data_IF_864660069032
#
_entry.id   IF_864660069032
#
_cell.length_a   1.000
_cell.length_b   1.000
_cell.length_c   1.000
_cell.angle_alpha   90.00
_cell.angle_beta   90.00
_cell.angle_gamma   90.00
#
_symmetry.space_group_name_H-M   'P 1'
#
loop_
_entity.id
_entity.type
_entity.pdbx_description
1 polymer ?
#
# COMPACT_ATOMS: atom_id res chain seq x y z
N UNK A 1 -0.90 -5.66 41.90
CA UNK A 1 -1.93 -4.45 41.59
C UNK A 1 -0.99 -4.19 40.27
N UNK A 2 -2.00 -3.85 39.41
CA UNK A 2 -1.61 -3.05 38.19
C UNK A 2 -1.78 -1.94 38.11
N UNK A 3 -0.18 -1.36 38.03
CA UNK A 3 -0.31 0.17 38.08
C UNK A 3 -1.26 0.87 37.00
N UNK A 4 -1.21 2.21 37.06
CA UNK A 4 -2.68 3.06 36.34
C UNK A 4 -2.09 3.19 35.12
N UNK A 5 -0.50 2.93 34.83
CA UNK A 5 -0.01 3.06 33.22
C UNK A 5 -0.04 1.74 33.04
N UNK A 6 -0.12 0.75 33.17
CA UNK A 6 -0.17 -0.37 32.91
C UNK A 6 -1.48 -0.87 32.33
N UNK A 7 -2.42 -0.50 33.10
CA UNK A 7 -3.93 -0.44 32.78
C UNK A 7 -4.04 -0.02 31.96
N UNK A 8 -3.51 1.78 31.32
CA UNK A 8 -4.27 2.04 30.47
C UNK A 8 -3.49 1.18 29.37
N UNK A 9 -2.36 1.14 28.93
CA UNK A 9 -1.44 -0.08 28.17
C UNK A 9 -1.83 -0.99 27.72
N UNK A 10 -2.70 -1.67 28.38
CA UNK A 10 -3.39 -2.49 28.42
C UNK A 10 -4.83 -2.70 28.03
N UNK A 11 -5.67 -2.03 28.10
CA UNK A 11 -6.92 -1.74 27.47
C UNK A 11 -6.56 -0.34 25.89
N UNK A 12 -5.41 -0.12 25.74
CA UNK A 12 -4.98 0.06 24.76
C UNK A 12 -4.81 -0.45 24.16
N UNK A 13 -3.94 -1.75 24.09
CA UNK A 13 -3.58 -2.90 22.91
C UNK A 13 -4.97 -3.94 23.13
N UNK A 14 -5.95 -3.70 24.16
CA UNK A 14 -7.06 -4.34 24.18
C UNK A 14 -8.35 -3.84 22.78
N UNK A 15 -8.13 -2.65 22.97
CA UNK A 15 -9.09 -1.66 22.15
C UNK A 15 -7.95 -1.45 20.63
N UNK A 16 -7.03 -1.69 20.27
CA UNK A 16 -6.41 -1.56 19.08
C UNK A 16 -7.09 -3.16 17.81
N UNK A 17 -7.48 -2.76 16.79
CA UNK A 17 -7.83 -4.10 16.13
C UNK A 17 -6.56 -4.12 15.06
N UNK A 18 -5.68 -5.23 15.61
CA UNK A 18 -4.97 -5.72 14.92
C UNK A 18 -4.94 -6.32 13.67
N UNK A 19 -5.42 -4.96 12.51
CA UNK A 19 -5.27 -5.23 11.23
C UNK A 19 -4.09 -5.34 10.30
N UNK A 20 -4.08 -6.81 9.82
CA UNK A 20 -2.82 -6.50 8.80
C UNK A 20 -2.34 -5.18 8.16
N UNK A 21 -1.61 -4.76 7.99
CA UNK A 21 -1.08 -3.23 7.15
C UNK A 21 -1.45 -3.65 5.95
N UNK A 22 -1.81 -2.37 5.40
CA UNK A 22 -1.58 -1.98 3.58
C UNK A 22 -0.70 -0.66 3.52
N UNK A 23 -0.13 -0.82 2.44
CA UNK A 23 0.49 0.09 2.01
C UNK A 23 -0.08 0.62 0.68
N UNK A 24 0.37 1.75 0.31
CA UNK A 24 0.23 2.67 -0.93
C UNK A 24 1.02 3.67 -0.87
N UNK A 25 1.95 4.27 -2.03
CA UNK A 25 2.24 5.23 -2.48
C UNK A 25 2.24 5.78 -3.64
N UNK A 26 2.63 7.42 -3.59
CA UNK A 26 2.73 8.59 -4.10
C UNK A 26 4.41 8.98 -4.29
N UNK A 27 4.45 9.66 -5.52
CA UNK A 27 5.42 9.87 -5.92
C UNK A 27 5.04 11.24 -6.51
N UNK A 28 6.49 12.31 -5.92
CA UNK A 28 5.88 13.81 -6.18
C UNK A 28 7.44 14.46 -6.62
N UNK A 29 7.66 15.13 -7.65
CA UNK A 29 9.00 15.66 -8.12
C UNK A 29 9.12 17.15 -6.59
N UNK A 30 10.60 17.01 -6.58
CA UNK A 30 10.82 18.05 -5.34
C UNK A 30 12.03 18.94 -5.97
N UNK A 31 12.07 20.48 -5.96
CA UNK A 31 12.90 21.20 -6.09
C UNK A 31 13.57 21.60 -5.30
N UNK A 32 13.18 21.61 -3.89
CA UNK A 32 14.07 22.61 -2.92
C UNK A 32 14.85 21.85 -1.86
N UNK A 33 16.14 22.63 -1.95
CA UNK A 33 17.35 22.37 -1.25
C UNK A 33 17.14 21.47 0.78
N UNK A 34 16.21 22.09 1.14
CA UNK A 34 16.12 22.33 2.29
C UNK A 34 15.58 20.89 2.60
N UNK A 35 16.30 20.67 3.90
CA UNK A 35 16.06 19.44 4.71
C UNK A 35 14.61 19.18 4.67
N UNK A 36 13.98 17.87 4.29
CA UNK A 36 12.53 17.40 4.12
C UNK A 36 11.85 17.90 5.87
N UNK A 37 12.82 17.52 6.99
CA UNK A 37 11.99 17.96 8.62
C UNK A 37 11.72 19.66 8.50
N UNK A 38 12.85 20.48 8.25
CA UNK A 38 12.40 21.57 8.33
C UNK A 38 11.57 22.29 7.17
N UNK A 39 10.96 21.61 6.22
CA UNK A 39 10.32 21.93 5.34
C UNK A 39 8.58 21.36 5.82
N UNK A 40 8.59 20.89 6.65
CA UNK A 40 7.09 20.65 7.09
C UNK A 40 6.60 21.29 8.31
N UNK A 41 5.12 21.68 7.85
CA UNK A 41 4.38 22.38 9.16
C UNK A 41 4.50 23.04 10.33
N UNK A 42 5.13 23.80 11.10
CA UNK A 42 5.27 23.50 12.44
C UNK A 42 4.16 22.79 13.21
N UNK A 43 2.98 22.85 12.52
CA UNK A 43 1.83 22.71 13.32
C UNK A 43 0.86 22.10 12.39
N UNK A 44 0.68 20.66 12.37
CA UNK A 44 -0.45 20.05 12.04
C UNK A 44 -1.95 19.43 12.99
N UNK A 45 -2.59 19.95 12.61
CA UNK A 45 -3.56 19.60 13.71
C UNK A 45 -4.56 18.67 12.18
N UNK A 46 -4.49 17.62 12.73
CA UNK A 46 -4.82 16.18 11.79
C UNK A 46 -6.59 16.23 11.76
N UNK A 47 -6.96 16.66 13.29
CA UNK A 47 -8.35 16.95 13.51
C UNK A 47 -9.08 17.72 12.91
N UNK A 48 -8.62 18.71 12.55
CA UNK A 48 -9.27 20.10 12.13
C UNK A 48 -9.06 19.63 9.99
N UNK A 49 -8.15 18.60 9.46
CA UNK A 49 -7.94 18.41 8.24
C UNK A 49 -9.15 17.06 7.42
N UNK A 50 -10.02 17.17 8.75
CA UNK A 50 -10.97 15.75 8.01
C UNK A 50 -12.29 15.87 8.90
N UNK A 51 -12.24 17.48 8.57
CA UNK A 51 -14.00 18.07 8.62
C UNK A 51 -14.80 16.88 9.37
N UNK A 52 -14.28 17.22 10.48
CA UNK A 52 -15.30 16.07 11.66
C UNK A 52 -16.48 16.39 12.14
N UNK A 53 -17.20 16.66 10.98
CA UNK A 53 -18.91 17.63 11.42
C UNK A 53 -20.08 16.41 11.10
N UNK A 54 -19.36 15.41 10.41
CA UNK A 54 -20.15 14.03 10.05
C UNK A 54 -19.30 12.88 10.31
N UNK A 55 -18.48 12.62 10.94
CA UNK A 55 -17.70 11.62 10.82
C UNK A 55 -17.27 11.16 12.12
N UNK A 56 -17.35 9.66 12.52
CA UNK A 56 -17.73 8.64 13.70
C UNK A 56 -15.72 8.10 14.42
N UNK A 57 -15.07 9.01 13.93
CA UNK A 57 -13.57 8.67 14.27
C UNK A 57 -12.66 10.07 14.25
N UNK A 58 -11.90 9.87 15.44
CA UNK A 58 -10.91 10.44 15.73
C UNK A 58 -9.98 10.25 15.64
N UNK A 59 -8.53 11.26 15.46
CA UNK A 59 -7.13 11.17 15.39
C UNK A 59 -7.06 11.42 17.40
N UNK A 60 -6.08 10.61 17.69
CA UNK A 60 -5.94 10.62 19.05
C UNK A 60 -4.21 11.10 19.54
N UNK A 61 -4.34 12.08 20.20
CA UNK A 61 -3.04 13.22 20.79
C UNK A 61 -3.03 13.78 19.74
N UNK A 62 -1.71 14.46 19.65
CA UNK A 62 -0.97 15.13 18.58
C UNK A 62 0.43 14.57 18.11
N UNK A 63 -0.21 14.10 16.75
CA UNK A 63 0.61 13.62 15.87
C UNK A 63 1.91 14.09 15.24
N UNK A 64 3.30 13.99 15.38
CA UNK A 64 4.28 15.13 14.75
C UNK A 64 5.11 14.26 13.72
N UNK A 65 5.56 14.39 13.09
CA UNK A 65 7.39 14.05 12.55
C UNK A 65 8.30 13.81 12.69
N UNK A 66 8.75 12.98 12.65
CA UNK A 66 10.43 12.71 13.35
C UNK A 66 11.25 11.80 12.49
N UNK A 67 12.55 12.37 12.60
CA UNK A 67 13.17 11.64 11.41
C UNK A 67 13.56 9.89 11.58
N UNK A 68 13.79 9.36 10.87
CA UNK A 68 14.02 7.59 10.44
C UNK A 68 15.54 7.40 10.73
N UNK A 69 15.95 6.68 11.80
CA UNK A 69 17.06 6.68 11.99
C UNK A 69 18.39 7.65 12.03
N UNK A 70 17.40 8.71 12.32
CA UNK A 70 18.59 10.45 12.60
C UNK A 70 18.76 10.83 10.91
N UNK A 71 17.97 10.24 10.13
CA UNK A 71 17.95 11.17 8.62
C UNK A 71 16.92 12.25 8.72
N UNK A 72 17.43 13.56 8.28
CA UNK A 72 16.00 14.14 8.04
C UNK A 72 15.81 14.35 6.87
N UNK A 73 16.12 13.84 6.09
CA UNK A 73 15.51 13.68 4.71
C UNK A 73 14.58 12.30 4.31
N UNK A 74 14.68 11.19 5.39
CA UNK A 74 13.57 10.61 5.71
C UNK A 74 12.42 10.70 7.16
N UNK A 75 11.66 10.88 7.17
CA UNK A 75 10.33 11.63 7.61
C UNK A 75 9.30 10.60 8.36
N UNK A 76 8.91 10.60 9.41
CA UNK A 76 7.83 9.33 9.54
C UNK A 76 6.87 10.26 10.65
N UNK A 77 5.42 9.91 10.83
CA UNK A 77 4.38 9.95 11.34
C UNK A 77 3.78 8.77 11.62
N UNK A 78 3.42 8.34 12.75
CA UNK A 78 2.71 7.34 12.94
C UNK A 78 1.81 8.20 13.71
N UNK A 79 0.11 7.65 13.81
CA UNK A 79 -0.93 8.29 14.24
C UNK A 79 -1.91 6.92 15.17
N UNK A 80 -2.79 7.21 15.86
CA UNK A 80 -3.64 6.41 16.26
C UNK A 80 -4.67 7.02 16.48
N UNK A 81 -6.13 6.47 15.82
CA UNK A 81 -7.53 7.04 15.04
C UNK A 81 -8.65 5.73 16.13
N UNK A 82 -9.34 6.74 16.91
CA UNK A 82 -9.97 5.89 17.36
C UNK A 82 -11.70 6.13 16.56
N UNK A 83 -12.43 4.95 16.34
CA UNK A 83 -13.81 4.85 15.73
C UNK A 83 -14.72 4.93 16.94
N UNK A 84 -15.90 5.38 16.90
CA UNK A 84 -16.99 5.10 17.67
C UNK A 84 -17.77 4.88 17.20
N UNK A 85 -18.33 3.18 17.62
CA UNK A 85 -19.83 2.54 17.11
C UNK A 85 -20.89 2.61 18.11
N UNK A 86 -21.64 3.76 17.85
CA UNK A 86 -22.82 4.01 18.90
C UNK A 86 -23.71 2.62 18.72
N UNK A 87 -23.84 1.72 17.70
CA UNK A 87 -24.81 0.48 17.90
C UNK A 87 -24.14 -0.20 18.78
N UNK A 88 -23.16 -0.41 19.26
CA UNK A 88 -22.90 -1.68 19.94
C UNK A 88 -22.78 -1.24 21.50
N UNK A 89 -22.32 -2.37 22.40
CA UNK A 89 -22.66 -2.10 23.59
C UNK A 89 -20.91 -1.21 24.14
N UNK A 90 -21.29 -0.44 25.34
CA UNK A 90 -20.08 0.45 25.88
C UNK A 90 -18.74 0.04 25.70
N UNK A 91 -18.72 -1.45 25.72
CA UNK A 91 -17.34 -2.16 26.29
C UNK A 91 -16.79 -2.25 24.36
N UNK A 92 -17.84 -2.10 23.53
CA UNK A 92 -17.51 -2.62 22.15
C UNK A 92 -17.42 -1.21 21.10
N UNK A 93 -17.42 -0.49 21.83
CA UNK A 93 -18.22 0.88 21.07
C UNK A 93 -17.34 1.50 20.04
N UNK A 94 -16.37 1.39 21.31
CA UNK A 94 -14.44 2.00 20.05
C UNK A 94 -13.49 0.93 20.07
N UNK A 95 -12.98 1.60 18.99
CA UNK A 95 -11.69 0.63 18.31
C UNK A 95 -10.58 1.68 17.72
N UNK A 96 -9.52 1.24 18.30
CA UNK A 96 -8.34 1.51 17.63
C UNK A 96 -7.45 0.97 16.36
N UNK A 97 -7.10 2.04 15.35
CA UNK A 97 -6.52 1.74 13.97
C UNK A 97 -5.59 2.27 14.11
N UNK A 98 -4.08 1.72 13.74
CA UNK A 98 -2.95 3.03 13.55
C UNK A 98 -2.92 3.07 12.04
N UNK A 99 -2.26 3.97 11.77
CA UNK A 99 -1.68 4.37 10.70
C UNK A 99 -0.43 5.17 10.57
N UNK A 100 -0.12 5.38 9.25
CA UNK A 100 1.22 6.21 9.50
C UNK A 100 1.40 6.76 8.12
N UNK A 101 2.02 7.80 8.01
CA UNK A 101 2.81 8.46 6.79
C UNK A 101 4.14 8.76 6.70
N UNK A 102 5.21 8.00 5.65
CA UNK A 102 6.76 7.89 5.94
C UNK A 102 6.73 8.54 4.36
N UNK A 103 7.89 10.01 4.70
CA UNK A 103 8.32 11.06 3.59
C UNK A 103 9.49 10.56 3.35
N UNK A 104 10.37 10.32 1.77
CA UNK A 104 11.49 10.39 1.86
C UNK A 104 11.96 10.87 0.53
N UNK A 105 12.68 11.65 0.67
CA UNK A 105 13.33 12.61 -0.17
C UNK A 105 14.47 11.33 -1.02
N UNK A 106 13.82 11.47 -2.20
CA UNK A 106 15.32 10.66 -3.30
C UNK A 106 15.49 12.17 -4.04
N UNK A 107 17.21 12.32 -3.59
CA UNK A 107 17.99 13.20 -4.00
C UNK A 107 18.29 12.92 -5.70
N UNK A 108 18.40 11.40 -5.75
CA UNK A 108 19.15 10.65 -7.32
C UNK A 108 17.76 11.62 -8.35
N UNK A 109 16.53 11.59 -8.06
CA UNK A 109 15.56 11.91 -9.29
C UNK A 109 14.93 12.76 -8.76
N UNK A 110 15.07 13.60 -7.76
CA UNK A 110 14.58 14.91 -7.66
C UNK A 110 13.43 14.42 -6.90
N UNK A 111 13.12 13.70 -5.86
CA UNK A 111 11.99 12.89 -6.21
C UNK A 111 11.36 13.38 -4.30
N UNK A 112 9.82 13.34 -4.25
CA UNK A 112 9.55 12.99 -2.58
C UNK A 112 8.83 11.49 -2.98
N UNK A 113 9.02 10.54 -2.22
CA UNK A 113 8.23 9.09 -2.05
C UNK A 113 7.47 9.73 -0.85
N UNK A 114 5.99 9.43 -0.80
CA UNK A 114 5.06 9.47 -0.19
C UNK A 114 4.34 8.18 0.66
N UNK A 115 4.78 7.09 1.51
CA UNK A 115 4.41 5.83 1.96
C UNK A 115 3.23 5.90 3.08
N UNK A 116 2.16 5.57 2.94
CA UNK A 116 0.86 5.57 3.49
C UNK A 116 0.67 3.84 4.04
N UNK A 117 0.91 3.97 5.65
CA UNK A 117 0.29 2.93 5.85
C UNK A 117 -0.81 2.89 6.54
N UNK A 118 -1.95 2.34 6.09
CA UNK A 118 -3.11 1.95 7.26
C UNK A 118 -3.68 0.75 6.96
N UNK A 119 -4.55 0.80 8.29
CA UNK A 119 -5.18 -0.52 8.74
C UNK A 119 -7.06 -0.74 8.49
N UNK A 120 -7.59 0.75 8.18
CA UNK A 120 -8.86 0.49 8.04
C UNK A 120 -9.29 1.64 7.10
N UNK A 121 -10.35 1.48 6.32
CA UNK A 121 -11.16 2.90 5.41
C UNK A 121 -10.84 4.05 6.33
N UNK A 122 -11.18 4.63 7.70
CA UNK A 122 -10.68 5.32 8.11
C UNK A 122 -9.20 6.23 8.29
N UNK A 123 -8.16 5.32 8.65
CA UNK A 123 -6.69 5.34 8.36
C UNK A 123 -6.71 5.77 6.59
N UNK A 124 -7.31 5.18 5.76
CA UNK A 124 -7.34 5.62 4.27
C UNK A 124 -7.81 6.65 3.93
N UNK A 125 -8.95 7.42 4.57
CA UNK A 125 -9.17 8.60 4.50
C UNK A 125 -8.05 9.74 4.82
N UNK A 126 -8.08 9.59 6.21
CA UNK A 126 -6.73 10.20 7.33
C UNK A 126 -5.88 10.53 6.05
N UNK A 127 -4.62 9.27 5.59
CA UNK A 127 -3.90 9.53 4.94
C UNK A 127 -3.90 10.18 3.64
N UNK A 128 -4.99 10.54 3.10
CA UNK A 128 -5.52 11.39 2.05
C UNK A 128 -5.36 12.77 2.36
N UNK A 129 -6.14 13.30 3.33
CA UNK A 129 -6.29 13.99 3.67
C UNK A 129 -5.03 14.82 4.32
N UNK A 130 -4.02 14.46 4.65
CA UNK A 130 -2.88 14.43 5.30
C UNK A 130 -1.85 14.72 3.72
N UNK A 131 -1.56 13.97 3.08
CA UNK A 131 -1.23 14.18 1.57
C UNK A 131 -1.99 15.02 0.94
N UNK A 132 -2.76 15.55 0.92
CA UNK A 132 -3.47 16.93 0.55
C UNK A 132 -2.50 17.52 0.98
N UNK A 133 -3.07 17.78 2.69
CA UNK A 133 -2.56 19.44 2.95
C UNK A 133 -1.08 19.43 2.56
N UNK A 134 0.08 18.28 3.40
CA UNK A 134 1.19 18.08 3.06
C UNK A 134 1.82 18.58 1.62
N UNK A 135 1.06 18.47 0.78
CA UNK A 135 1.51 18.61 -0.85
C UNK A 135 1.16 19.91 -1.10
N UNK A 136 -0.21 20.50 -0.43
CA UNK A 136 -0.47 21.96 -0.68
C UNK A 136 0.36 22.82 0.65
N UNK A 137 1.13 22.62 1.39
CA UNK A 137 1.87 23.11 2.01
C UNK A 137 3.84 23.20 1.72
N UNK A 138 3.80 22.17 0.70
CA UNK A 138 5.30 22.35 -0.08
C UNK A 138 5.00 23.33 -0.94
N UNK A 139 3.84 23.54 -2.12
CA UNK A 139 3.60 24.36 -3.11
C UNK A 139 3.74 25.49 -2.34
N UNK A 140 3.09 25.77 -1.53
CA UNK A 140 2.74 27.33 -0.61
C UNK A 140 4.16 28.21 -0.41
N UNK A 141 5.01 27.23 0.35
CA UNK A 141 6.83 27.16 0.67
C UNK A 141 7.74 26.68 -0.68
N UNK A 142 7.13 26.85 -1.83
CA UNK A 142 7.87 26.64 -3.15
C UNK A 142 8.59 25.25 -2.84
N UNK A 143 8.76 24.45 -2.03
CA UNK A 143 9.18 23.15 -2.59
C UNK A 143 8.80 22.50 -3.91
N UNK A 144 7.56 22.31 -4.26
CA UNK A 144 6.90 21.59 -4.79
C UNK A 144 6.72 22.68 -5.98
N UNK A 145 6.46 22.74 -7.22
CA UNK A 145 6.08 23.72 -8.12
C UNK A 145 4.49 23.11 -8.23
N UNK A 146 3.94 24.43 -8.26
CA UNK A 146 2.37 24.88 -8.05
C UNK A 146 1.34 23.88 -9.53
N UNK A 147 2.47 23.23 -10.71
CA UNK A 147 1.80 22.62 -11.64
C UNK A 147 2.10 21.21 -11.29
N UNK A 148 2.56 20.93 -10.52
CA UNK A 148 2.63 19.61 -9.96
C UNK A 148 2.19 18.63 -9.80
N UNK A 149 2.04 17.08 -9.75
CA UNK A 149 0.71 16.57 -9.43
C UNK A 149 1.54 14.82 -8.56
N UNK A 150 1.22 15.03 -7.83
CA UNK A 150 1.02 13.76 -7.09
C UNK A 150 0.96 12.42 -7.69
N UNK A 151 1.82 11.56 -8.37
CA UNK A 151 1.63 10.35 -9.02
C UNK A 151 1.62 9.26 -8.08
N UNK A 152 0.32 8.58 -8.54
CA UNK A 152 0.46 6.59 -7.73
C UNK A 152 0.61 5.86 -8.82
N UNK A 153 1.07 4.56 -8.80
CA UNK A 153 1.02 3.32 -9.49
C UNK A 153 -0.52 3.17 -9.97
N UNK A 154 -0.66 3.24 -10.85
CA UNK A 154 -2.51 2.57 -11.40
C UNK A 154 -2.54 1.59 -12.31
N UNK A 155 -3.68 1.03 -12.34
CA UNK A 155 -4.41 -0.15 -13.10
C UNK A 155 -4.07 0.49 -14.60
N UNK A 156 -4.47 1.50 -14.88
CA UNK A 156 -4.30 1.96 -16.29
C UNK A 156 -2.68 2.54 -17.05
N UNK A 157 -1.94 2.75 -16.07
CA UNK A 157 -0.09 2.85 -15.97
C UNK A 157 0.20 1.56 -16.87
N UNK A 158 -0.79 0.58 -17.38
CA UNK A 158 0.00 -0.39 -17.72
C UNK A 158 -1.19 -0.86 -19.21
N UNK A 159 0.20 -1.09 -20.45
CA UNK A 159 -1.17 -2.52 -20.85
C UNK A 159 -0.95 -3.44 -20.18
N UNK A 160 -1.43 -4.55 -20.21
CA UNK A 160 -2.38 -5.85 -19.93
C UNK A 160 -1.11 -6.52 -20.30
N UNK A 161 -0.06 -6.44 -20.88
CA UNK A 161 1.08 -7.75 -21.14
C UNK A 161 1.95 -7.06 -19.91
N UNK A 162 2.31 -5.34 -19.46
CA UNK A 162 3.37 -5.05 -18.89
C UNK A 162 2.44 -5.05 -17.35
N UNK A 163 1.29 -5.33 -16.93
CA UNK A 163 0.90 -5.28 -15.81
C UNK A 163 0.78 -6.60 -15.51
N UNK A 164 0.72 -8.21 -16.04
CA UNK A 164 1.13 -9.25 -15.55
C UNK A 164 2.97 -9.41 -15.59
N UNK A 165 3.56 -8.18 -16.48
CA UNK A 165 5.46 -8.61 -16.37
C UNK A 165 5.32 -8.08 -14.71
N UNK A 166 5.06 -6.78 -14.55
CA UNK A 166 5.12 -6.24 -13.38
C UNK A 166 4.56 -6.79 -12.11
N UNK A 167 3.40 -7.28 -11.73
CA UNK A 167 2.85 -8.17 -10.79
C UNK A 167 3.90 -9.40 -10.58
N UNK A 168 4.11 -10.35 -12.12
CA UNK A 168 4.71 -11.44 -11.98
C UNK A 168 5.82 -10.75 -11.23
N UNK A 169 6.78 -9.93 -11.33
CA UNK A 169 8.08 -9.30 -11.40
C UNK A 169 7.98 -9.22 -9.79
N UNK A 170 7.21 -8.39 -9.37
CA UNK A 170 7.11 -8.31 -8.02
C UNK A 170 6.94 -9.82 -6.91
N UNK A 171 6.75 -10.50 -7.40
CA UNK A 171 6.76 -12.14 -6.72
C UNK A 171 8.00 -12.71 -7.35
N UNK A 172 8.33 -13.03 -8.29
CA UNK A 172 8.96 -13.96 -8.95
C UNK A 172 10.31 -13.73 -9.11
N UNK A 173 10.63 -12.37 -9.46
CA UNK A 173 11.80 -11.70 -9.96
C UNK A 173 12.31 -10.82 -8.88
N UNK A 174 11.84 -10.73 -7.85
CA UNK A 174 11.82 -9.47 -7.00
C UNK A 174 13.41 -9.97 -6.00
N UNK A 175 14.38 -8.54 -6.00
CA UNK A 175 15.59 -9.00 -5.44
C UNK A 175 15.32 -8.59 -4.01
N UNK A 176 14.66 -9.04 -3.22
CA UNK A 176 14.42 -9.06 -2.24
C UNK A 176 15.32 -9.54 -1.10
N UNK A 177 15.57 -9.21 0.21
CA UNK A 177 16.76 -9.82 1.24
C UNK A 177 15.85 -10.55 1.74
N UNK A 178 14.30 -9.78 2.23
CA UNK A 178 14.19 -10.88 4.01
C UNK A 178 13.01 -11.91 3.29
N UNK A 179 13.01 -11.64 1.81
CA UNK A 179 11.11 -12.69 1.31
C UNK A 179 12.24 -13.37 0.11
N UNK A 180 11.65 -14.88 0.09
CA UNK A 180 12.21 -15.46 -1.10
C UNK A 180 10.68 -16.20 -1.02
N UNK A 181 10.50 -16.02 -2.68
CA UNK A 181 9.15 -16.68 -3.37
C UNK A 181 9.05 -17.97 -2.71
N UNK A 182 7.73 -18.43 -2.99
CA UNK A 182 6.94 -19.84 -2.74
C UNK A 182 6.57 -20.20 -3.96
N UNK A 183 5.33 -19.63 -4.22
CA UNK A 183 4.27 -19.96 -5.20
C UNK A 183 3.02 -18.74 -4.97
N UNK A 184 2.69 -18.90 -6.06
CA UNK A 184 1.34 -17.91 -6.50
C UNK A 184 0.05 -18.69 -5.74
N UNK A 185 -0.97 -18.62 -4.75
CA UNK A 185 -1.71 -18.95 -4.24
C UNK A 185 -3.40 -18.78 -4.86
N UNK A 186 -3.11 -17.45 -5.21
CA UNK A 186 -4.85 -16.93 -5.59
C UNK A 186 -4.24 -15.68 -6.50
N UNK A 187 -5.21 -15.65 -7.55
CA UNK A 187 -4.89 -14.99 -8.99
C UNK A 187 -6.50 -14.44 -8.88
N UNK A 188 -6.86 -12.79 -9.35
CA UNK A 188 -7.92 -12.09 -9.70
C UNK A 188 -7.52 -11.67 -11.16
N UNK A 189 -8.57 -11.96 -12.06
CA UNK A 189 -8.53 -11.89 -13.85
C UNK A 189 -9.69 -11.46 -14.40
N UNK A 190 -9.87 -10.73 -15.02
CA UNK A 190 -11.15 -10.34 -15.75
C UNK A 190 -11.01 -10.29 -17.49
N UNK A 191 -11.62 -10.74 -18.13
CA UNK A 191 -11.55 -10.49 -19.66
C UNK A 191 -11.75 -9.06 -19.97
N UNK A 192 -10.76 -8.51 -20.96
CA UNK A 192 -10.90 -7.20 -21.33
C UNK A 192 -11.83 -7.34 -22.86
N UNK A 193 -12.89 -6.36 -22.23
CA UNK A 193 -13.91 -6.50 -23.05
C UNK A 193 -13.59 -5.58 -24.81
N UNK A 194 -12.56 -5.26 -25.07
CA UNK A 194 -12.07 -4.35 -26.19
C UNK A 194 -11.24 -5.25 -26.70
N UNK A 195 -10.90 -6.55 -26.54
CA UNK A 195 -9.82 -7.48 -26.92
C UNK A 195 -10.86 -8.60 -27.29
N UNK A 196 -10.20 -9.59 -28.58
CA UNK A 196 -11.21 -10.71 -28.63
C UNK A 196 -10.18 -11.77 -27.34
N UNK A 197 -11.28 -12.48 -27.21
CA UNK A 197 -10.31 -14.04 -26.46
C UNK A 197 -10.09 -14.96 -26.99
N UNK A 198 -8.76 -15.31 -27.01
CA UNK A 198 -8.37 -16.62 -27.26
C UNK A 198 -9.23 -17.62 -27.50
N UNK A 199 -9.46 -18.70 -28.52
CA UNK A 199 -10.37 -20.35 -28.70
C UNK A 199 -10.20 -20.51 -27.10
N UNK A 200 -9.10 -21.02 -26.63
CA UNK A 200 -9.28 -21.39 -25.00
C UNK A 200 -9.82 -20.39 -23.76
N UNK A 201 -10.29 -19.73 -24.18
CA UNK A 201 -11.04 -18.72 -23.19
C UNK A 201 -11.96 -18.12 -23.47
N UNK A 202 -12.78 -18.62 -24.54
CA UNK A 202 -14.21 -18.31 -25.24
C UNK A 202 -15.28 -18.46 -24.50
N UNK A 203 -15.38 -19.07 -23.30
CA UNK A 203 -15.99 -19.68 -22.51
C UNK A 203 -16.61 -18.51 -21.35
N UNK A 204 -15.62 -17.61 -21.12
CA UNK A 204 -15.16 -16.25 -20.40
C UNK A 204 -16.01 -15.60 -21.16
N UNK A 205 -16.12 -15.45 -22.45
CA UNK A 205 -17.15 -14.17 -23.19
C UNK A 205 -18.56 -14.30 -22.86
N UNK A 206 -18.95 -12.79 -22.36
CA UNK A 206 -20.14 -12.50 -21.63
C UNK A 206 -20.44 -13.15 -20.52
N UNK A 207 -19.59 -13.95 -19.87
CA UNK A 207 -19.91 -14.63 -18.77
C UNK A 207 -19.59 -14.20 -17.54
N UNK A 208 -18.40 -14.18 -17.82
CA UNK A 208 -17.48 -14.12 -16.51
C UNK A 208 -17.16 -12.37 -16.74
N UNK A 209 -17.23 -11.49 -15.43
CA UNK A 209 -16.81 -10.17 -15.28
C UNK A 209 -15.63 -10.33 -13.98
N UNK A 210 -15.08 -11.68 -13.81
CA UNK A 210 -14.40 -11.40 -12.19
C UNK A 210 -14.23 -12.89 -12.20
N UNK A 211 -13.16 -13.26 -12.28
CA UNK A 211 -12.36 -14.56 -12.12
C UNK A 211 -11.24 -14.82 -10.78
N UNK A 212 -11.56 -15.76 -9.71
CA UNK A 212 -10.84 -15.23 -8.57
C UNK A 212 -10.46 -17.33 -8.92
N UNK A 213 -9.17 -17.49 -8.84
CA UNK A 213 -8.81 -18.53 -8.79
C UNK A 213 -7.38 -19.18 -7.70
N UNK A 214 -8.24 -19.95 -7.28
CA UNK A 214 -7.24 -20.20 -5.66
C UNK A 214 -6.51 -21.60 -5.56
N UNK A 215 -5.56 -22.10 -5.53
CA UNK A 215 -4.78 -23.05 -5.93
C UNK A 215 -3.44 -23.00 -5.03
N UNK A 216 -2.13 -23.84 -5.23
CA UNK A 216 -1.28 -24.22 -5.73
C UNK A 216 -0.68 -24.02 -6.48
N UNK A 217 0.82 -23.43 -6.47
CA UNK A 217 1.58 -23.15 -7.82
C UNK A 217 0.93 -22.90 -9.10
N UNK A 218 0.04 -21.28 -8.63
CA UNK A 218 -0.83 -21.18 -9.68
C UNK A 218 0.05 -20.35 -11.20
N UNK A 219 1.29 -20.05 -10.59
CA UNK A 219 2.54 -19.41 -11.72
C UNK A 219 2.75 -20.47 -12.90
N UNK A 220 2.59 -21.42 -12.61
CA UNK A 220 2.15 -22.56 -13.44
C UNK A 220 0.68 -22.74 -14.22
N UNK A 221 0.07 -22.39 -14.28
CA UNK A 221 -0.97 -22.29 -14.90
C UNK A 221 -1.34 -21.52 -16.35
N UNK A 222 -2.13 -22.25 -16.85
CA UNK A 222 -2.22 -21.29 -18.44
C UNK A 222 -2.52 -19.49 -18.26
N UNK A 223 -3.34 -19.41 -17.13
CA UNK A 223 -3.66 -17.84 -17.08
C UNK A 223 -2.15 -17.29 -17.26
N UNK A 224 -1.07 -17.61 -16.27
CA UNK A 224 -0.06 -17.41 -15.86
C UNK A 224 0.85 -16.70 -16.81
N UNK A 225 1.07 -18.21 -16.95
CA UNK A 225 2.28 -19.39 -17.95
C UNK A 225 2.05 -18.74 -19.20
N UNK A 226 1.19 -18.89 -20.09
CA UNK A 226 0.86 -18.62 -21.38
C UNK A 226 0.17 -17.47 -21.74
N UNK A 227 1.73 -16.29 -22.58
CA UNK A 227 2.01 -15.12 -22.61
C UNK A 227 0.80 -14.70 -23.53
N UNK A 228 0.29 -15.55 -24.51
CA UNK A 228 -0.87 -15.53 -25.69
C UNK A 228 -1.92 -14.61 -24.96
N UNK A 229 -2.01 -15.20 -23.36
CA UNK A 229 -3.46 -14.77 -23.16
C UNK A 229 -3.11 -13.40 -22.19
N UNK A 230 -1.96 -13.25 -22.33
CA UNK A 230 -1.99 -11.68 -21.14
C UNK A 230 -2.69 -10.97 -22.55
N UNK A 231 -2.47 -10.47 -23.58
CA UNK A 231 -3.07 -8.96 -23.84
C UNK A 231 -4.87 -9.08 -23.57
N UNK A 232 -5.28 -9.98 -23.96
CA UNK A 232 -7.02 -10.28 -23.53
C UNK A 232 -7.48 -10.56 -22.24
N UNK A 233 -6.38 -10.16 -21.20
CA UNK A 233 -6.73 -10.36 -20.08
C UNK A 233 -6.43 -9.23 -18.61
N UNK A 234 -7.15 -9.30 -17.75
CA UNK A 234 -6.68 -7.86 -16.93
C UNK A 234 -6.36 -8.70 -15.55
N UNK A 235 -5.02 -8.62 -15.56
CA UNK A 235 -4.82 -8.97 -13.83
C UNK A 235 -4.79 -8.14 -12.92
N UNK A 236 -5.67 -8.36 -12.09
CA UNK A 236 -6.15 -7.01 -11.24
C UNK A 236 -5.18 -7.77 -9.85
N UNK A 237 -5.16 -8.81 -9.61
CA UNK A 237 -4.43 -9.01 -8.27
C UNK A 237 -3.88 -10.22 -8.37
N UNK A 238 -2.62 -10.48 -7.64
CA UNK A 238 -1.77 -11.96 -7.19
C UNK A 238 -1.72 -11.76 -5.77
N UNK A 239 -1.73 -12.82 -4.88
CA UNK A 239 -1.46 -13.31 -3.98
C UNK A 239 -0.46 -14.32 -3.96
N UNK A 240 0.60 -13.95 -3.66
CA UNK A 240 1.75 -15.06 -3.56
C UNK A 240 1.84 -15.02 -2.15
N UNK A 241 2.68 -16.28 -1.69
CA UNK A 241 3.47 -16.82 -0.82
C UNK A 241 4.79 -16.78 -0.80
N UNK A 242 5.42 -16.34 0.44
CA UNK A 242 6.86 -16.06 0.58
C UNK A 242 7.38 -16.51 2.03
N UNK A 243 8.33 -17.06 1.91
CA UNK A 243 8.95 -17.13 3.46
C UNK A 243 9.76 -16.10 3.36
N UNK A 244 9.76 -15.54 4.88
CA UNK A 244 10.68 -14.35 5.16
C UNK A 244 11.44 -14.70 6.41
N UNK A 245 12.46 -13.83 6.25
CA UNK A 245 13.42 -13.99 7.28
C UNK A 245 14.39 -12.70 7.72
N UNK A 246 13.55 -12.37 8.87
CA UNK A 246 13.97 -10.54 9.19
C UNK A 246 15.00 -10.22 10.29
N UNK A 247 15.62 -9.28 10.57
CA UNK A 247 16.26 -9.56 11.76
C UNK A 247 15.78 -10.00 13.20
N UNK A 248 14.38 -9.43 13.31
CA UNK A 248 13.55 -9.90 14.43
C UNK A 248 12.74 -11.34 14.44
N UNK A 249 12.46 -11.98 13.05
CA UNK A 249 11.33 -13.19 13.33
C UNK A 249 11.95 -13.83 11.63
N UNK A 250 11.28 -14.83 11.61
CA UNK A 250 11.22 -16.22 10.78
C UNK A 250 9.97 -16.42 10.78
N UNK A 251 9.68 -16.96 9.20
CA UNK A 251 8.07 -17.50 9.14
C UNK A 251 7.46 -17.77 7.74
N UNK A 252 6.72 -17.43 7.19
CA UNK A 252 5.75 -17.77 6.01
C UNK A 252 4.77 -16.18 6.28
N UNK A 253 4.36 -16.19 5.03
CA UNK A 253 2.93 -14.81 4.70
C UNK A 253 3.00 -15.26 3.63
N UNK A 254 1.99 -14.57 2.91
CA UNK A 254 0.68 -14.60 1.89
C UNK A 254 0.86 -12.91 1.96
N UNK A 255 1.23 -12.88 0.92
CA UNK A 255 1.22 -11.11 0.29
C UNK A 255 0.07 -10.94 -0.98
N UNK A 256 -0.87 -9.98 -0.81
CA UNK A 256 -1.52 -9.76 -1.82
C UNK A 256 -1.14 -8.19 -2.04
N UNK A 257 -1.19 -8.45 -3.89
CA UNK A 257 -0.72 -7.36 -4.58
C UNK A 257 -1.42 -7.15 -6.09
N UNK A 258 -2.20 -5.98 -6.10
CA UNK A 258 -3.31 -6.02 -6.92
C UNK A 258 -3.90 -4.12 -6.35
N UNK A 259 -4.87 -4.11 -7.40
CA UNK A 259 -5.87 -2.90 -8.02
C UNK A 259 -7.10 -3.13 -7.45
N UNK A 260 -7.57 -2.43 -5.72
CA UNK A 260 -8.78 -3.34 -5.11
C UNK A 260 -10.06 -2.53 -5.52
N UNK A 261 -9.98 -1.75 -5.95
CA UNK A 261 -11.09 -0.62 -6.53
C UNK A 261 -11.42 -0.62 -7.60
N UNK A 262 -10.19 -2.03 -8.77
CA UNK A 262 -10.63 -2.51 -9.83
C UNK A 262 -11.72 -4.05 -9.68
N UNK A 263 -10.94 -4.16 -8.44
CA UNK A 263 -11.73 -5.39 -8.66
C UNK A 263 -13.10 -5.35 -7.56
N UNK A 264 -12.95 -4.34 -7.28
CA UNK A 264 -14.55 -3.85 -6.64
C UNK A 264 -15.50 -3.37 -7.52
N UNK A 265 -14.77 -2.46 -8.60
CA UNK A 265 -16.19 -1.61 -9.66
C UNK A 265 -15.21 -1.86 -10.61
N UNK A 266 -14.36 -2.08 -11.62
CA UNK A 266 -13.75 -1.79 -12.45
C UNK A 266 -13.17 -0.53 -13.00
N UNK A 267 -12.38 -0.14 -11.59
CA UNK A 267 -12.83 1.27 -11.60
C UNK A 267 -10.60 1.23 -12.53
N UNK A 268 -10.35 1.72 -13.71
CA UNK A 268 -9.38 2.09 -14.04
C UNK A 268 -8.02 2.74 -13.67
N UNK A 269 -8.75 3.88 -12.69
CA UNK A 269 -8.13 4.81 -11.94
C UNK A 269 -7.14 4.18 -10.58
N UNK A 270 -7.85 3.09 -10.35
CA UNK A 270 -7.42 1.87 -8.84
C UNK A 270 -6.00 2.12 -8.95
N UNK A 271 -5.31 1.99 -7.53
CA UNK A 271 -4.32 2.55 -7.29
C UNK A 271 -3.79 1.32 -6.87
N UNK A 272 -2.60 0.51 -7.03
CA UNK A 272 -1.72 -0.64 -6.14
C UNK A 272 -1.82 -0.49 -5.23
N UNK A 273 -2.22 -1.76 -4.19
CA UNK A 273 -2.32 -1.73 -2.60
C UNK A 273 -1.15 -3.14 -2.38
N UNK A 274 -0.25 -2.83 -1.67
CA UNK A 274 0.32 -4.14 -1.14
C UNK A 274 -0.44 -4.49 0.28
N UNK A 275 -0.77 -5.81 0.67
CA UNK A 275 -1.08 -6.22 1.74
C UNK A 275 -0.71 -7.60 2.23
N UNK A 276 -0.41 -7.28 3.76
CA UNK A 276 -0.01 -8.72 4.28
C UNK A 276 -1.42 -9.33 4.41
N UNK A 277 -2.03 -10.02 3.60
CA UNK A 277 -3.24 -11.03 4.07
C UNK A 277 -2.91 -12.27 4.90
N UNK A 278 -2.01 -13.19 4.70
CA UNK A 278 -1.62 -13.90 6.40
C UNK A 278 -0.53 -13.96 6.54
N UNK A 279 0.10 -13.82 8.36
CA UNK A 279 1.19 -14.46 8.15
C UNK A 279 1.34 -15.41 9.68
N UNK A 280 2.00 -16.50 9.10
CA UNK A 280 2.51 -16.73 10.84
C UNK A 280 4.47 -17.34 10.70
N UNK A 281 4.28 -17.20 12.31
CA UNK A 281 5.95 -17.24 12.17
C UNK A 281 6.43 -18.22 12.93
N UNK A 282 7.57 -18.87 12.79
CA UNK A 282 8.02 -20.15 13.06
C UNK A 282 8.41 -20.13 14.76
N UNK A 283 8.33 -19.07 15.88
CA UNK A 283 8.73 -18.93 16.74
C UNK A 283 7.49 -17.93 17.54
N UNK A 284 7.08 -17.97 18.87
CA UNK A 284 6.71 -16.92 19.45
C UNK A 284 7.78 -15.86 19.82
N UNK A 285 7.02 -14.88 19.30
CA UNK A 285 8.01 -13.76 19.48
C UNK A 285 6.88 -12.56 20.24
N UNK A 286 6.99 -11.24 20.67
CA UNK A 286 6.70 -10.24 21.33
C UNK A 286 5.68 -9.66 20.27
N UNK A 287 4.66 -9.13 20.55
CA UNK A 287 3.88 -8.25 19.55
C UNK A 287 5.21 -7.24 18.79
N UNK A 288 5.87 -6.52 19.36
CA UNK A 288 6.20 -5.90 18.75
C UNK A 288 7.22 -6.27 17.99
N UNK A 289 8.24 -7.29 18.26
CA UNK A 289 8.79 -8.23 17.32
C UNK A 289 8.24 -8.34 15.82
N UNK A 290 6.76 -8.77 15.70
CA UNK A 290 6.14 -9.46 14.96
C UNK A 290 5.40 -7.97 14.03
N UNK A 291 5.62 -7.05 14.94
CA UNK A 291 5.19 -6.15 13.97
C UNK A 291 6.66 -4.93 13.38
N UNK A 292 7.67 -4.99 14.24
CA UNK A 292 8.40 -4.93 13.37
C UNK A 292 9.04 -5.71 12.08
N UNK A 293 8.63 -7.28 12.12
CA UNK A 293 8.78 -8.07 10.88
C UNK A 293 8.00 -7.94 9.60
N UNK A 294 6.73 -7.59 10.17
CA UNK A 294 5.69 -6.97 9.47
C UNK A 294 5.81 -5.66 8.27
N UNK A 295 6.67 -4.62 9.05
CA UNK A 295 7.25 -3.79 8.07
C UNK A 295 8.33 -3.74 7.49
N UNK A 296 9.05 -4.50 8.14
CA UNK A 296 10.63 -4.70 6.81
C UNK A 296 9.44 -5.48 6.00
N UNK A 297 9.04 -6.34 6.25
CA UNK A 297 8.75 -6.73 4.72
C UNK A 297 8.11 -6.24 3.88
N UNK A 298 6.91 -5.02 4.62
CA UNK A 298 6.29 -4.31 3.70
C UNK A 298 7.13 -3.08 2.98
N UNK A 299 7.97 -2.37 3.69
CA UNK A 299 9.12 -1.73 3.40
C UNK A 299 9.66 -2.27 1.81
N UNK A 300 10.65 -3.35 2.09
CA UNK A 300 10.97 -4.14 1.54
C UNK A 300 10.21 -3.77 0.01
N UNK A 301 9.11 -4.75 -0.29
CA UNK A 301 8.20 -4.71 -1.02
C UNK A 301 7.83 -3.16 -2.02
N UNK A 302 7.67 -2.35 -0.90
CA UNK A 302 7.43 -1.16 -1.57
C UNK A 302 8.59 -0.40 -2.23
N UNK A 303 9.82 -0.85 -1.89
CA UNK A 303 11.08 -0.52 -2.24
C UNK A 303 11.23 -1.04 -4.21
N UNK A 304 10.66 -2.37 -3.86
CA UNK A 304 11.05 -2.99 -5.42
C UNK A 304 9.17 -2.74 -5.64
N UNK A 305 8.46 -2.28 -5.81
CA UNK A 305 7.39 -1.68 -6.36
C UNK A 305 7.67 -0.58 -7.30
N UNK A 306 7.94 0.12 -6.46
CA UNK A 306 8.46 1.92 -7.34
C UNK A 306 9.80 1.27 -8.25
N UNK A 307 10.69 0.33 -8.29
CA UNK A 307 11.96 0.14 -9.29
C UNK A 307 11.33 -0.64 -10.07
N UNK A 308 10.29 -1.45 -9.88
CA UNK A 308 10.16 -2.57 -11.01
C UNK A 308 8.76 -1.44 -11.68
N UNK A 309 8.22 -0.81 -11.41
CA UNK A 309 7.04 0.00 -12.26
C UNK A 309 8.32 1.37 -12.99
N UNK A 310 9.34 1.88 -12.43
CA UNK A 310 10.02 2.54 -13.46
C UNK A 310 10.78 2.06 -14.74
N UNK A 311 10.93 0.83 -14.32
CA UNK A 311 11.53 0.17 -15.74
C UNK A 311 10.65 -0.77 -16.49
N UNK A 312 8.97 -1.09 -16.18
CA UNK A 312 8.14 -1.39 -17.47
C UNK A 312 7.34 -0.10 -17.34
N UNK A 313 6.96 0.93 -16.76
CA UNK A 313 5.99 2.45 -17.01
C UNK A 313 6.25 2.63 -18.95
N UNK A 314 5.09 2.66 -19.58
CA UNK A 314 5.38 3.42 -20.62
C UNK A 314 6.13 4.47 -20.60
N UNK A 315 7.11 5.16 -21.37
CA UNK A 315 7.49 6.74 -21.23
C UNK A 315 6.29 7.27 -21.71
N UNK A 316 6.07 8.45 -20.77
CA UNK A 316 4.87 9.56 -20.87
C UNK A 316 5.44 9.99 -21.69
N UNK A 317 5.57 10.33 -23.57
CA UNK A 317 6.38 11.23 -24.73
C UNK A 317 6.47 10.46 -25.69
N UNK A 318 6.02 9.44 -26.43
CA UNK A 318 5.89 8.94 -27.61
C UNK A 318 4.48 9.41 -28.68
N UNK A 319 4.38 10.63 -28.50
CA UNK A 319 3.02 11.27 -29.60
C UNK A 319 3.35 10.66 -30.90
N UNK A 320 2.63 9.49 -30.97
CA UNK A 320 3.11 8.61 -32.88
C UNK A 320 2.03 10.10 -33.47
N UNK A 321 3.05 11.04 -34.19
CA UNK A 321 2.39 11.60 -34.74
C UNK A 321 1.93 10.86 -36.34
N UNK A 322 0.91 11.23 -36.89
CA UNK A 322 -0.38 10.17 -38.04
C UNK A 322 0.75 9.87 -39.16
#
# INVERSE_FOLDING_TARGET
MIRPSEFSELQLAYTTKEDNPKITTQTIKWQGDDALLDAIPDVMDVNKLLDLEFVNFKVLGTPEFYPVNRDLDTIRMDYLLERTDRSKSWADSRKNFKGSIEIKKNKAQDELILIFTHTAPETKTTNKALSKHLISHFKSVKQISEIEQATSIRFCDFTNQNRFNYLLGLTQHSKLVALSFKEVVDIGISPDPDILLPEGLDWMKEKIRNLDLKGFSLEHSDFLSDVSYRPSLFLHRIDAKFRFSTSALDGDCVISLGFPEFSAGQKKDSEIELRIKQISFDNTGRSIDKNDAKETILKELESEKIETFKTLSIPSGGAVSP
#
